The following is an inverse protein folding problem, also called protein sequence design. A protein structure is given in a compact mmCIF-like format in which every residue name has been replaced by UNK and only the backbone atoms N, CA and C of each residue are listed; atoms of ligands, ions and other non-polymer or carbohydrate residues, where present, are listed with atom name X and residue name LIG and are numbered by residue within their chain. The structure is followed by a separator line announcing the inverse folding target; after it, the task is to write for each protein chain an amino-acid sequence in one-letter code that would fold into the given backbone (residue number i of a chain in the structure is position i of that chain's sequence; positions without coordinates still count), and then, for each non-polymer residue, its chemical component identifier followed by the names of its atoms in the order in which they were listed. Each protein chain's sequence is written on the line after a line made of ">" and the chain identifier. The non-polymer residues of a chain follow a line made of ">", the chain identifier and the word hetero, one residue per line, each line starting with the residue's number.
data_IF_501049890988
#
_entry.id   IF_501049890988
#
_cell.length_a   1.000
_cell.length_b   1.000
_cell.length_c   1.000
_cell.angle_alpha   90.00
_cell.angle_beta   90.00
_cell.angle_gamma   90.00
#
_symmetry.space_group_name_H-M   'P 1'
#
loop_
_entity.id
_entity.type
_entity.pdbx_description
1 polymer ?
#
# COMPACT_ATOMS: atom_id res chain seq x y z
N UNK A 1 -27.78 -20.93 7.39
CA UNK A 1 -27.50 -19.55 7.41
C UNK A 1 -27.25 -18.85 9.33
N UNK A 2 -27.85 -19.20 10.29
CA UNK A 2 -27.54 -18.87 11.56
C UNK A 2 -26.08 -19.07 12.09
N UNK A 3 -25.37 -20.48 11.99
CA UNK A 3 -24.11 -21.16 11.90
C UNK A 3 -23.32 -20.05 11.19
N UNK A 4 -23.49 -19.88 9.98
CA UNK A 4 -22.93 -18.83 9.08
C UNK A 4 -22.26 -17.34 9.68
N UNK A 5 -23.46 -17.08 10.24
CA UNK A 5 -23.58 -15.73 10.73
C UNK A 5 -22.84 -15.44 12.07
N UNK A 6 -23.30 -16.03 13.02
CA UNK A 6 -22.31 -16.49 14.25
C UNK A 6 -20.61 -16.69 14.08
N UNK A 7 -20.18 -17.32 12.98
CA UNK A 7 -19.17 -17.49 12.75
C UNK A 7 -18.43 -16.49 12.02
N UNK A 8 -19.24 -15.85 11.19
CA UNK A 8 -18.88 -14.09 10.44
C UNK A 8 -18.66 -13.45 11.62
N UNK A 9 -19.24 -12.69 12.83
CA UNK A 9 -19.16 -12.23 14.05
C UNK A 9 -17.88 -12.45 15.11
N UNK A 10 -17.98 -14.00 15.06
CA UNK A 10 -17.01 -14.09 15.82
C UNK A 10 -15.48 -14.15 15.02
N UNK A 11 -15.51 -13.77 13.87
CA UNK A 11 -14.20 -14.04 13.23
C UNK A 11 -13.81 -12.50 13.43
N UNK A 12 -14.57 -11.54 12.99
CA UNK A 12 -14.84 -10.13 12.96
C UNK A 12 -13.91 -9.70 14.30
N UNK A 13 -14.88 -10.42 15.46
CA UNK A 13 -14.32 -9.50 16.84
C UNK A 13 -13.20 -10.13 17.03
N UNK A 14 -12.43 -11.41 16.53
CA UNK A 14 -11.31 -11.78 15.75
C UNK A 14 -10.20 -10.76 15.50
N UNK A 15 -10.47 -10.76 14.60
CA UNK A 15 -9.93 -9.62 13.34
C UNK A 15 -10.08 -8.22 14.09
N UNK A 16 -10.46 -7.75 14.72
CA UNK A 16 -10.97 -6.48 15.45
C UNK A 16 -9.51 -6.52 17.11
N UNK A 17 -9.92 -7.72 17.25
CA UNK A 17 -8.90 -8.01 18.58
C UNK A 17 -7.30 -7.98 18.09
N UNK A 18 -6.96 -8.38 16.99
CA UNK A 18 -5.46 -8.34 17.12
C UNK A 18 -5.24 -7.07 15.80
N UNK A 19 -6.17 -6.82 15.17
CA UNK A 19 -5.83 -5.52 14.38
C UNK A 19 -5.79 -4.06 15.13
N UNK A 20 -6.54 -3.73 16.12
CA UNK A 20 -6.49 -2.67 17.10
C UNK A 20 -5.22 -2.68 17.98
N UNK A 21 -4.50 -3.76 18.29
CA UNK A 21 -2.97 -3.33 18.94
C UNK A 21 -2.03 -2.97 17.63
N UNK A 22 -2.18 -3.57 16.55
CA UNK A 22 -1.63 -2.48 15.29
C UNK A 22 -1.75 -1.92 15.09
N UNK A 23 -2.82 -0.88 14.71
CA UNK A 23 -3.29 0.18 14.20
C UNK A 23 -2.31 1.22 15.32
N UNK A 24 -2.06 1.08 16.54
CA UNK A 24 -1.22 2.48 17.10
C UNK A 24 -0.56 2.18 17.08
N UNK A 25 0.17 0.91 16.85
CA UNK A 25 2.00 0.82 16.21
C UNK A 25 2.53 1.28 15.32
N UNK A 26 1.21 1.06 14.13
CA UNK A 26 1.56 1.41 12.59
C UNK A 26 0.80 3.05 12.55
N UNK A 27 0.71 3.70 13.49
CA UNK A 27 0.35 5.53 13.09
C UNK A 27 -0.70 5.52 12.36
N UNK A 28 -1.08 4.72 12.26
CA UNK A 28 -2.45 4.74 11.47
C UNK A 28 -3.64 5.75 12.10
N UNK A 29 -4.15 6.11 13.09
CA UNK A 29 -4.32 7.20 13.62
C UNK A 29 -3.99 8.57 13.37
N UNK A 30 -2.48 8.87 12.64
CA UNK A 30 -2.09 10.14 12.12
C UNK A 30 -2.57 10.29 10.13
N UNK A 31 -3.04 9.15 9.78
CA UNK A 31 -3.32 9.58 8.46
C UNK A 31 -4.56 10.53 8.02
N UNK A 32 -4.21 11.50 8.72
CA UNK A 32 -5.18 12.99 8.10
C UNK A 32 -5.07 12.75 6.44
N UNK A 33 -6.19 12.83 6.24
CA UNK A 33 -6.16 13.55 4.71
C UNK A 33 -6.29 15.12 4.54
N UNK A 34 -6.01 15.52 5.48
CA UNK A 34 -5.29 17.13 5.47
C UNK A 34 -4.06 16.98 5.12
N UNK A 35 -3.86 17.24 3.60
CA UNK A 35 -2.22 17.90 2.94
C UNK A 35 -2.32 19.33 3.19
N UNK A 36 -3.26 19.98 3.83
CA UNK A 36 -2.94 21.57 4.29
C UNK A 36 -2.61 22.29 5.51
N UNK A 37 -1.92 21.55 6.33
CA UNK A 37 -1.39 21.93 7.39
C UNK A 37 -0.91 23.56 7.56
N UNK A 38 -1.47 24.29 8.79
CA UNK A 38 -1.48 25.46 8.45
C UNK A 38 -0.09 25.90 9.17
N UNK A 39 0.47 25.08 9.84
CA UNK A 39 2.57 25.29 10.53
C UNK A 39 2.93 24.21 10.14
N UNK A 40 2.67 23.53 8.80
CA UNK A 40 4.06 22.93 8.23
C UNK A 40 5.69 22.96 8.78
N UNK A 41 6.20 22.34 8.82
CA UNK A 41 7.34 22.07 9.41
C UNK A 41 8.39 22.81 7.96
N UNK A 42 9.69 23.52 8.34
CA UNK A 42 10.09 24.31 7.20
C UNK A 42 10.60 22.72 6.82
N UNK A 43 10.57 22.71 5.28
CA UNK A 43 11.63 21.32 4.36
C UNK A 43 12.68 21.78 4.32
N UNK A 44 13.86 20.93 4.34
CA UNK A 44 15.08 21.49 3.97
C UNK A 44 15.52 21.64 2.99
N UNK A 45 16.27 22.35 2.20
CA UNK A 45 16.42 22.75 0.90
C UNK A 45 17.30 22.02 0.35
N UNK A 46 18.09 20.96 0.90
CA UNK A 46 18.29 19.67 0.39
C UNK A 46 17.64 18.32 0.41
N UNK A 47 16.12 18.59 0.86
CA UNK A 47 15.51 17.32 0.96
C UNK A 47 15.90 16.32 0.15
N UNK A 48 14.89 16.77 -1.16
CA UNK A 48 14.96 16.31 -2.59
C UNK A 48 16.69 15.51 -2.84
N UNK A 49 17.91 16.38 -3.11
CA UNK A 49 18.62 15.75 -3.15
C UNK A 49 19.03 14.49 -2.28
N UNK A 50 18.83 14.73 -1.11
CA UNK A 50 19.09 13.79 0.07
C UNK A 50 18.55 12.52 0.22
N UNK A 51 17.05 12.27 -0.20
CA UNK A 51 16.06 11.22 -0.60
C UNK A 51 16.61 10.51 -1.45
N UNK A 52 16.97 11.52 -2.83
CA UNK A 52 17.30 10.66 -4.30
C UNK A 52 18.70 9.87 -3.87
N UNK A 53 19.46 10.44 -3.11
CA UNK A 53 20.87 9.95 -2.67
C UNK A 53 20.53 8.54 -1.89
N UNK A 54 19.59 8.56 -0.91
CA UNK A 54 19.07 7.75 -0.18
C UNK A 54 18.58 6.43 -0.77
N UNK A 55 17.54 6.79 -1.83
CA UNK A 55 17.16 5.78 -2.85
C UNK A 55 17.97 5.19 -3.51
N UNK A 56 19.64 5.50 -3.54
CA UNK A 56 20.36 4.67 -4.37
C UNK A 56 21.60 4.42 -3.80
N UNK A 57 21.48 4.57 -2.73
CA UNK A 57 22.61 4.03 -1.64
C UNK A 57 22.40 2.78 -1.35
N UNK A 58 23.47 1.64 -1.75
CA UNK A 58 23.61 -0.19 -1.25
C UNK A 58 23.35 0.35 0.12
N UNK A 59 23.38 1.06 0.92
CA UNK A 59 23.72 0.77 2.56
C UNK A 59 22.55 1.07 3.09
N UNK A 60 21.48 2.02 2.40
CA UNK A 60 19.84 2.28 3.01
C UNK A 60 18.90 1.89 2.12
N UNK A 61 18.16 2.51 0.79
CA UNK A 61 16.97 2.20 0.04
C UNK A 61 17.15 1.51 -1.32
N UNK A 62 18.51 1.58 -1.45
CA UNK A 62 18.50 0.56 -2.78
C UNK A 62 17.67 -0.60 -3.19
N UNK A 63 18.07 -1.50 -2.67
CA UNK A 63 17.11 -2.78 -2.57
C UNK A 63 15.30 -2.87 -2.35
N UNK A 64 15.02 -2.03 -1.20
CA UNK A 64 13.62 -1.96 -1.49
C UNK A 64 13.08 -0.60 -2.77
N UNK A 65 13.99 -0.20 -2.95
CA UNK A 65 13.52 0.84 -4.14
C UNK A 65 13.38 0.04 -6.02
N UNK A 66 14.52 -0.84 -5.85
CA UNK A 66 14.75 -1.86 -6.88
C UNK A 66 13.12 -3.15 -6.40
N UNK A 67 13.49 -3.64 -5.52
CA UNK A 67 11.72 -4.04 -5.43
C UNK A 67 10.76 -3.46 -5.95
N UNK A 68 10.37 -2.20 -5.57
CA UNK A 68 9.14 -1.24 -5.82
C UNK A 68 8.92 -1.04 -7.59
N UNK A 69 10.42 -1.02 -8.19
CA UNK A 69 10.11 -1.10 -9.69
C UNK A 69 9.72 -2.07 -9.96
N UNK A 70 10.09 -3.14 -9.72
CA UNK A 70 9.51 -4.92 -10.07
C UNK A 70 8.14 -4.88 -9.55
N UNK A 71 7.57 -4.13 -8.58
CA UNK A 71 5.95 -4.67 -8.31
C UNK A 71 5.55 -3.55 -9.25
N UNK A 72 6.10 -2.51 -9.64
CA UNK A 72 5.70 -1.25 -10.50
C UNK A 72 5.56 -2.56 -11.81
N UNK A 73 6.48 -2.82 -12.49
CA UNK A 73 6.35 -3.84 -13.70
C UNK A 73 5.54 -4.99 -13.89
N UNK A 74 5.25 -5.34 -12.57
CA UNK A 74 4.51 -6.71 -12.31
C UNK A 74 2.99 -5.74 -12.39
N UNK A 75 2.73 -4.83 -11.62
CA UNK A 75 1.54 -4.46 -11.49
C UNK A 75 1.07 -3.61 -13.14
N UNK A 76 1.95 -3.16 -13.62
CA UNK A 76 1.60 -3.15 -15.52
C UNK A 76 1.20 -4.47 -15.65
N UNK A 77 1.95 -5.13 -16.05
CA UNK A 77 1.81 -6.52 -16.83
C UNK A 77 0.42 -7.06 -16.36
N UNK A 78 -0.27 -7.05 -14.79
CA UNK A 78 -1.45 -7.50 -14.81
C UNK A 78 -2.46 -6.67 -14.87
N UNK A 79 -2.02 -5.37 -14.65
CA UNK A 79 -3.47 -4.45 -15.41
C UNK A 79 -3.82 -4.61 -16.83
N UNK A 80 -2.40 -4.92 -17.79
CA UNK A 80 -2.65 -4.95 -19.23
C UNK A 80 -3.58 -6.50 -19.13
N UNK A 81 -3.10 -7.56 -18.68
CA UNK A 81 -3.88 -8.89 -19.07
C UNK A 81 -5.32 -8.69 -18.50
N UNK A 82 -5.75 -7.92 -17.38
CA UNK A 82 -7.30 -7.58 -16.74
C UNK A 82 -7.74 -7.18 -17.28
N UNK A 83 -7.55 -5.96 -18.39
CA UNK A 83 -8.04 -5.24 -19.12
C UNK A 83 -8.17 -5.77 -20.74
N UNK A 84 -7.82 -6.55 -21.03
CA UNK A 84 -7.71 -6.92 -22.04
C UNK A 84 -8.61 -7.63 -22.72
N UNK A 85 -9.65 -7.12 -23.13
CA UNK A 85 -11.12 -7.82 -23.70
C UNK A 85 -10.69 -9.03 -24.68
N UNK A 86 -10.36 -10.64 -23.84
CA UNK A 86 -10.50 -11.36 -24.91
C UNK A 86 -11.18 -11.10 -26.00
N UNK A 87 -10.68 -12.38 -27.04
CA UNK A 87 -11.36 -12.20 -28.43
C UNK A 87 -12.27 -12.84 -27.93
N UNK A 88 -13.24 -12.32 -27.96
CA UNK A 88 -14.80 -13.80 -28.20
C UNK A 88 -13.99 -14.46 -29.03
N UNK A 89 -14.00 -15.68 -28.74
CA UNK A 89 -14.05 -16.66 -30.09
C UNK A 89 -15.48 -17.08 -30.96
N UNK A 90 -15.88 -16.42 -31.94
CA UNK A 90 -17.10 -16.58 -32.65
C UNK A 90 -17.28 -18.42 -32.67
N UNK A 91 -18.05 -18.72 -31.75
CA UNK A 91 -17.95 -20.25 -32.07
C UNK A 91 -19.74 -19.76 -32.94
N UNK A 92 -19.54 -20.19 -33.82
CA UNK A 92 -20.17 -20.84 -34.95
C UNK A 92 -21.27 -21.48 -34.60
#
# INVERSE_FOLDING_TARGET
>A
WPAAAVLAVVFFLLLVSVVSPLIDKIGVADWNTDFTQEDAADVPADSITTLGKDLVDPDKYMLPFEVASLLLMAAMIGAVLLVNPGKEEESE
#
